data_IF_397787722992
#
_entry.id   IF_397787722992
#
_cell.length_a   1.000
_cell.length_b   1.000
_cell.length_c   1.000
_cell.angle_alpha   90.00
_cell.angle_beta   90.00
_cell.angle_gamma   90.00
#
_symmetry.space_group_name_H-M   'P 1'
#
loop_
_entity.id
_entity.type
_entity.pdbx_description
1 polymer ?
#
# COMPACT_ATOMS: atom_id res chain seq x y z
N UNK A 1 -16.18 17.30 -20.01
CA UNK A 1 -14.84 16.29 -20.15
C UNK A 1 -14.95 15.50 -20.20
N UNK A 2 -13.58 15.04 -21.24
CA UNK A 2 -13.65 13.55 -21.46
C UNK A 2 -13.10 12.79 -20.49
N UNK A 3 -13.28 11.80 -20.04
CA UNK A 3 -12.72 10.90 -18.86
C UNK A 3 -11.39 10.66 -19.27
N UNK A 4 -11.01 11.16 -18.10
CA UNK A 4 -9.67 11.06 -18.86
C UNK A 4 -8.80 9.17 -17.85
N UNK A 5 -8.36 8.27 -18.51
CA UNK A 5 -8.13 7.05 -18.22
C UNK A 5 -7.32 6.88 -16.81
N UNK A 6 -7.96 6.83 -15.52
CA UNK A 6 -7.51 6.86 -14.33
C UNK A 6 -6.27 5.99 -14.33
N UNK A 7 -5.33 6.85 -13.99
CA UNK A 7 -3.65 6.76 -14.19
C UNK A 7 -3.69 5.68 -13.05
N UNK A 8 -2.45 4.52 -13.03
CA UNK A 8 -1.68 3.70 -12.18
C UNK A 8 -0.23 4.42 -11.78
N UNK A 9 0.20 4.40 -10.60
CA UNK A 9 1.16 4.79 -10.40
C UNK A 9 2.25 3.09 -9.44
N UNK A 10 3.25 2.89 -9.55
CA UNK A 10 3.84 2.09 -8.96
C UNK A 10 5.21 2.99 -8.23
N UNK A 11 5.15 2.60 -6.91
CA UNK A 11 5.88 3.35 -5.92
C UNK A 11 6.72 2.43 -5.46
N UNK A 12 8.46 2.18 -5.59
CA UNK A 12 9.17 1.36 -5.13
C UNK A 12 9.97 2.89 -3.77
N UNK A 13 10.11 2.33 -2.68
CA UNK A 13 10.35 2.72 -1.10
C UNK A 13 11.42 2.05 -0.66
N UNK A 14 12.26 2.31 0.49
CA UNK A 14 13.55 1.78 1.02
C UNK A 14 12.21 0.93 2.51
N UNK A 15 12.92 0.16 2.83
CA UNK A 15 12.57 -0.88 4.02
C UNK A 15 12.68 -2.29 3.57
N UNK A 16 11.86 -3.25 3.89
CA UNK A 16 12.21 -4.32 4.09
C UNK A 16 11.07 -4.80 2.56
N UNK A 17 11.48 -5.66 1.26
CA UNK A 17 10.94 -6.14 0.72
C UNK A 17 11.10 -7.92 -0.03
N UNK A 18 10.07 -8.85 -0.22
CA UNK A 18 10.24 -9.49 -0.65
C UNK A 18 10.03 -9.73 -2.28
N UNK A 19 11.22 -9.09 -2.95
CA UNK A 19 10.89 -9.03 -4.43
C UNK A 19 10.26 -10.71 -4.83
N UNK A 20 10.60 -11.48 -4.09
CA UNK A 20 10.32 -13.00 -4.95
C UNK A 20 8.92 -13.13 -4.60
N UNK A 21 8.39 -12.74 -3.88
CA UNK A 21 6.75 -12.99 -3.29
C UNK A 21 6.11 -11.44 -4.38
N UNK A 22 6.31 -10.70 -5.09
CA UNK A 22 5.55 -9.83 -5.35
C UNK A 22 5.03 -10.24 -6.66
N UNK A 23 3.91 -10.50 -7.02
CA UNK A 23 2.92 -10.54 -8.37
C UNK A 23 3.71 -10.15 -9.54
N UNK A 24 3.73 -10.38 -10.64
CA UNK A 24 4.28 -9.80 -11.93
C UNK A 24 3.15 -9.09 -12.16
N UNK A 25 1.87 -8.44 -11.87
CA UNK A 25 0.66 -7.91 -12.17
C UNK A 25 0.80 -6.62 -11.29
N UNK A 26 1.49 -6.51 -10.25
CA UNK A 26 1.77 -5.86 -9.68
C UNK A 26 3.10 -4.94 -9.99
N UNK A 27 3.81 -5.07 -11.08
CA UNK A 27 4.98 -4.41 -11.66
C UNK A 27 5.04 -3.80 -12.72
N UNK A 28 3.54 -3.17 -12.95
CA UNK A 28 3.74 -2.47 -14.28
C UNK A 28 2.25 -1.48 -13.59
N UNK A 29 2.55 -0.42 -14.07
CA UNK A 29 1.77 1.05 -13.76
C UNK A 29 2.02 1.63 -15.24
N UNK A 30 1.23 2.92 -14.93
CA UNK A 30 1.47 4.15 -16.20
C UNK A 30 2.59 4.67 -16.04
N UNK A 31 3.15 4.87 -14.29
CA UNK A 31 3.77 6.28 -13.88
C UNK A 31 4.63 5.16 -12.97
N UNK A 32 6.08 4.80 -13.08
CA UNK A 32 6.92 4.22 -11.66
C UNK A 32 7.79 4.86 -11.17
N UNK A 33 7.88 5.28 -9.99
CA UNK A 33 8.74 5.82 -9.62
C UNK A 33 9.28 5.18 -8.08
N UNK A 34 10.67 5.51 -8.16
CA UNK A 34 11.58 5.15 -7.03
C UNK A 34 11.77 6.63 -6.14
N UNK A 35 11.61 5.91 -4.79
CA UNK A 35 12.03 6.66 -3.61
C UNK A 35 13.15 6.64 -2.92
N UNK A 36 14.04 7.31 -3.09
CA UNK A 36 15.58 6.90 -2.54
C UNK A 36 16.22 5.79 -2.70
N UNK A 37 16.31 4.67 -1.74
CA UNK A 37 16.70 3.39 -1.67
C UNK A 37 15.82 2.38 -2.04
N UNK A 38 14.26 3.01 -2.68
CA UNK A 38 13.80 2.14 -3.81
C UNK A 38 14.33 1.39 -4.62
N UNK A 39 15.06 2.74 -5.35
CA UNK A 39 15.64 2.15 -6.45
C UNK A 39 16.64 0.82 -6.47
N UNK A 40 16.93 0.35 -5.26
CA UNK A 40 17.39 -0.60 -5.39
C UNK A 40 16.17 -1.88 -5.41
N UNK A 41 15.21 -1.63 -4.88
CA UNK A 41 13.93 -2.77 -4.73
C UNK A 41 13.87 -2.80 -6.05
N UNK A 42 13.60 -1.42 -7.00
CA UNK A 42 13.23 -1.52 -8.60
C UNK A 42 14.00 -1.98 -9.17
N UNK A 43 15.12 -2.22 -9.31
CA UNK A 43 16.49 -3.28 -10.07
C UNK A 43 16.08 -4.53 -9.59
N UNK A 44 15.99 -4.91 -8.42
CA UNK A 44 15.71 -6.77 -8.18
C UNK A 44 14.23 -6.57 -8.35
N UNK A 45 13.62 -6.00 -9.21
CA UNK A 45 12.22 -6.41 -9.39
C UNK A 45 12.28 -6.45 -10.80
N UNK A 46 13.37 -5.99 -11.46
CA UNK A 46 13.87 -6.17 -13.11
C UNK A 46 13.00 -5.07 -13.53
N UNK A 47 12.63 -3.42 -12.39
CA UNK A 47 11.78 -2.59 -13.24
C UNK A 47 12.28 -0.97 -13.16
N UNK A 48 12.35 -0.75 -14.57
CA UNK A 48 13.09 0.55 -14.46
C UNK A 48 12.15 2.06 -14.32
N UNK A 49 12.44 2.18 -13.21
CA UNK A 49 11.48 3.64 -12.58
C UNK A 49 11.48 4.71 -13.85
N UNK A 50 10.43 5.54 -14.10
CA UNK A 50 10.27 6.89 -14.83
C UNK A 50 10.94 7.91 -13.95
N UNK A 51 10.80 7.80 -12.34
CA UNK A 51 11.25 8.61 -12.24
C UNK A 51 12.12 8.94 -10.64
N UNK A 52 13.02 9.36 -10.35
CA UNK A 52 13.79 8.89 -8.87
C UNK A 52 13.82 10.09 -8.36
N UNK A 53 13.35 10.29 -7.20
CA UNK A 53 13.32 11.13 -5.92
C UNK A 53 13.83 10.94 -5.10
N UNK A 54 14.52 12.06 -4.24
CA UNK A 54 15.19 11.54 -2.83
C UNK A 54 16.11 12.52 -3.12
N UNK A 55 17.10 12.42 -1.43
CA UNK A 55 18.16 13.29 -1.47
C UNK A 55 19.43 12.61 -1.57
N UNK A 56 19.34 11.71 -2.30
CA UNK A 56 20.70 10.29 -2.53
C UNK A 56 21.28 10.46 -1.75
N UNK A 57 21.42 10.77 -0.13
CA UNK A 57 22.85 11.00 0.65
C UNK A 57 22.67 9.37 1.45
N UNK A 58 21.64 8.46 1.23
CA UNK A 58 22.05 7.48 1.59
C UNK A 58 22.26 6.16 0.51
N UNK A 59 21.67 6.43 -0.66
CA UNK A 59 21.94 5.58 -1.54
C UNK A 59 22.18 6.38 -3.05
N UNK A 60 23.35 5.89 -3.40
CA UNK A 60 23.88 7.01 -4.96
C UNK A 60 22.96 6.47 -6.17
N UNK A 61 22.90 7.66 -6.86
CA UNK A 61 21.82 7.21 -8.41
C UNK A 61 22.87 6.61 -9.05
N UNK A 62 22.13 5.84 -10.07
CA UNK A 62 22.30 4.79 -10.99
C UNK A 62 23.39 5.73 -12.26
N UNK A 63 24.46 4.92 -12.50
CA UNK A 63 25.56 5.29 -13.44
C UNK A 63 24.60 6.04 -14.83
N UNK A 64 23.93 4.77 -14.66
CA UNK A 64 23.32 4.69 -16.17
C UNK A 64 21.70 5.09 -16.36
N UNK A 65 21.14 5.62 -15.61
CA UNK A 65 19.95 5.81 -15.58
C UNK A 65 18.89 6.36 -17.08
N UNK A 66 17.68 5.95 -17.39
CA UNK A 66 17.36 7.16 -18.22
C UNK A 66 15.95 7.79 -17.32
N UNK A 67 15.75 7.64 -16.15
CA UNK A 67 14.65 8.34 -15.36
C UNK A 67 14.87 9.19 -15.15
N UNK A 68 13.85 10.37 -14.92
CA UNK A 68 13.93 11.39 -14.60
C UNK A 68 14.42 11.82 -13.03
N UNK A 69 15.33 12.59 -12.88
CA UNK A 69 15.93 13.05 -11.03
C UNK A 69 15.22 14.23 -10.64
N UNK A 70 14.15 14.31 -9.57
CA UNK A 70 13.76 14.70 -8.58
C UNK A 70 15.05 14.96 -7.25
N UNK A 71 15.77 16.58 -7.51
CA UNK A 71 16.54 16.09 -6.00
C UNK A 71 15.40 17.02 -5.13
N UNK A 72 15.40 16.49 -3.48
CA UNK A 72 15.04 17.28 -2.92
C UNK A 72 15.76 17.70 -1.65
N UNK A 73 15.68 18.29 -0.95
CA UNK A 73 16.51 18.76 0.06
C UNK A 73 16.60 17.85 1.52
N UNK A 74 17.48 17.23 1.75
CA UNK A 74 17.19 16.23 3.20
C UNK A 74 16.37 16.86 4.36
N UNK A 75 16.64 18.15 4.49
CA UNK A 75 15.78 18.75 5.55
C UNK A 75 14.41 19.12 5.13
N UNK A 76 12.97 18.42 5.17
CA UNK A 76 12.21 18.25 4.87
C UNK A 76 11.35 17.73 5.80
N UNK A 77 9.95 18.30 5.76
CA UNK A 77 8.93 17.91 7.12
C UNK A 77 8.08 16.38 6.19
N UNK A 78 8.31 16.44 5.36
CA UNK A 78 7.82 15.17 4.46
C UNK A 78 8.77 14.01 4.03
N UNK A 79 8.29 12.62 4.44
CA UNK A 79 8.42 11.21 4.21
C UNK A 79 9.14 11.55 2.73
N UNK A 80 9.83 10.59 2.23
CA UNK A 80 10.24 9.85 0.81
C UNK A 80 9.21 9.32 0.23
N UNK A 81 8.23 8.72 0.89
CA UNK A 81 6.97 8.15 0.75
C UNK A 81 5.97 9.00 0.31
N UNK A 82 5.99 10.20 1.14
CA UNK A 82 5.01 11.38 1.05
C UNK A 82 5.23 11.59 0.04
N UNK A 83 6.36 12.63 -0.46
CA UNK A 83 6.63 13.09 -1.36
C UNK A 83 6.47 12.09 -2.69
N UNK A 84 6.73 10.92 -3.10
CA UNK A 84 6.52 9.96 -3.88
C UNK A 84 4.85 9.69 -4.58
N UNK A 85 4.39 9.64 -3.62
CA UNK A 85 2.73 9.68 -3.98
C UNK A 85 2.56 11.33 -4.37
N UNK A 86 2.96 12.54 -3.40
CA UNK A 86 2.45 13.43 -4.23
C UNK A 86 2.44 13.72 -5.18
N UNK A 87 4.02 13.28 -6.14
CA UNK A 87 4.31 13.07 -7.38
C UNK A 87 3.28 12.29 -8.21
N UNK A 88 2.94 11.58 -7.59
CA UNK A 88 2.42 10.18 -8.36
C UNK A 88 0.95 10.84 -8.90
N UNK A 89 0.50 11.07 -7.78
CA UNK A 89 -1.35 12.49 -7.84
C UNK A 89 -1.12 13.49 -8.62
N UNK A 90 0.03 14.14 -8.37
CA UNK A 90 0.72 15.51 -9.27
C UNK A 90 0.14 15.25 -10.84
N UNK A 91 0.94 13.96 -11.28
CA UNK A 91 0.74 12.92 -12.55
C UNK A 91 -0.77 12.56 -12.97
N UNK A 92 -1.66 12.47 -12.15
CA UNK A 92 -2.72 12.14 -12.34
C UNK A 92 -3.42 10.74 -11.54
N UNK A 93 -2.18 10.16 -10.85
CA UNK A 93 -2.72 9.23 -10.00
C UNK A 93 -4.20 9.04 -9.27
N UNK A 94 -4.57 7.87 -9.37
CA UNK A 94 -5.67 7.06 -8.49
C UNK A 94 -5.45 6.79 -7.88
N UNK A 95 -4.43 5.61 -8.55
CA UNK A 95 -4.63 4.27 -7.97
C UNK A 95 -2.92 4.11 -7.75
N UNK A 96 -2.31 3.70 -6.52
CA UNK A 96 -1.04 3.92 -6.37
C UNK A 96 -0.56 2.20 -5.56
N UNK A 97 0.41 1.89 -6.08
CA UNK A 97 0.89 0.59 -5.60
C UNK A 97 1.69 1.30 -5.00
N UNK A 98 2.40 0.63 -3.80
CA UNK A 98 3.66 1.18 -2.99
C UNK A 98 4.30 -0.46 -2.61
N UNK A 99 5.43 -0.73 -2.72
CA UNK A 99 6.20 -1.60 -2.52
C UNK A 99 7.62 -1.42 -1.77
N UNK A 100 7.23 -2.27 -0.53
CA UNK A 100 8.21 -1.98 0.74
C UNK A 100 7.79 -1.13 1.49
N UNK A 101 8.37 -0.29 2.25
CA UNK A 101 7.79 0.80 3.44
C UNK A 101 7.80 0.06 4.91
N UNK A 102 7.89 -1.19 4.58
CA UNK A 102 7.58 -1.93 6.38
C UNK A 102 9.27 -2.60 6.34
N UNK A 103 9.12 -2.77 7.89
CA UNK A 103 9.95 -3.44 8.31
C UNK A 103 11.09 -2.42 8.79
N UNK A 104 12.28 -3.15 10.22
CA UNK A 104 13.28 -2.42 10.40
C UNK A 104 12.53 -1.21 11.34
N UNK A 105 12.91 0.19 11.11
CA UNK A 105 11.99 0.86 12.45
C UNK A 105 10.47 1.08 12.04
N UNK A 106 9.82 0.30 13.59
CA UNK A 106 8.38 0.60 13.31
C UNK A 106 7.70 2.08 12.96
N UNK A 107 8.46 3.00 13.75
CA UNK A 107 7.97 4.54 13.80
C UNK A 107 8.05 4.66 11.58
N UNK A 108 8.62 4.30 10.93
CA UNK A 108 8.53 4.31 9.66
C UNK A 108 7.41 3.18 9.04
N UNK A 109 7.26 2.24 9.38
CA UNK A 109 6.15 1.62 9.05
C UNK A 109 5.22 1.98 9.11
N UNK A 110 4.46 2.73 10.33
CA UNK A 110 3.12 2.94 11.18
C UNK A 110 3.20 3.92 10.37
N UNK A 111 3.93 5.11 10.07
CA UNK A 111 3.62 6.52 9.14
C UNK A 111 3.55 5.98 8.02
N UNK A 112 4.32 4.87 7.17
CA UNK A 112 3.51 4.58 5.95
C UNK A 112 1.97 4.33 6.30
N UNK A 113 1.48 3.32 6.77
CA UNK A 113 0.04 2.82 6.97
C UNK A 113 -0.63 3.91 7.33
N UNK A 114 -0.19 4.72 7.97
CA UNK A 114 -1.48 6.27 8.39
C UNK A 114 -1.25 7.09 7.32
N UNK A 115 -0.34 7.08 6.08
CA UNK A 115 -0.31 7.45 4.94
C UNK A 115 -1.69 7.06 4.17
N UNK A 116 -2.04 5.86 4.04
CA UNK A 116 -3.05 4.91 3.25
C UNK A 116 -4.48 5.85 3.46
N UNK A 117 -4.70 5.73 5.16
CA UNK A 117 -5.56 6.91 5.10
C UNK A 117 -6.04 8.21 4.56
N UNK A 118 -4.73 8.76 4.95
CA UNK A 118 -4.47 10.19 4.20
C UNK A 118 -4.93 10.21 2.73
N UNK A 119 -4.57 9.27 2.31
CA UNK A 119 -4.70 9.36 0.24
C UNK A 119 -5.81 8.87 0.12
N UNK A 120 -6.66 7.91 1.23
CA UNK A 120 -7.97 7.19 0.77
C UNK A 120 -9.24 8.86 1.20
N UNK A 121 -9.07 9.72 1.96
CA UNK A 121 -9.80 10.79 1.91
C UNK A 121 -9.26 11.62 1.00
N UNK A 122 -8.57 11.74 0.39
CA UNK A 122 -7.72 12.35 -1.02
C UNK A 122 -8.33 11.70 -1.99
N UNK A 123 -9.67 10.90 -2.14
CA UNK A 123 -10.22 10.21 -3.19
C UNK A 123 -8.50 9.39 -4.16
N UNK A 124 -7.75 8.48 -3.56
CA UNK A 124 -6.66 8.09 -4.08
C UNK A 124 -6.74 6.66 -3.37
N UNK A 125 -6.65 5.54 -3.94
CA UNK A 125 -6.72 4.20 -3.73
C UNK A 125 -5.02 3.64 -3.80
N UNK A 126 -4.34 3.56 -2.34
CA UNK A 126 -3.16 3.43 -2.39
C UNK A 126 -2.76 1.98 -1.32
N UNK A 127 -2.47 0.71 -2.31
CA UNK A 127 -1.81 0.15 -1.62
C UNK A 127 -0.75 -0.39 -1.25
N UNK A 128 -0.09 -0.60 0.15
CA UNK A 128 1.35 -1.42 0.34
C UNK A 128 1.67 -2.37 0.37
N UNK A 129 2.26 -2.92 0.01
CA UNK A 129 2.93 -4.39 -0.30
C UNK A 129 4.22 -4.68 0.21
N UNK A 130 4.94 -5.30 0.88
CA UNK A 130 5.91 -6.12 1.06
C UNK A 130 6.60 -7.25 0.90
N UNK A 131 5.35 -8.13 0.18
CA UNK A 131 5.63 -9.60 -0.52
C UNK A 131 5.22 -10.51 0.90
N UNK A 132 5.22 -10.24 1.89
CA UNK A 132 4.55 -10.78 3.30
C UNK A 132 3.22 -9.90 3.90
N UNK A 133 3.30 -8.83 3.45
CA UNK A 133 1.75 -8.15 3.96
C UNK A 133 1.41 -7.39 2.86
N UNK A 134 0.39 -7.43 2.31
CA UNK A 134 -0.71 -6.02 1.84
C UNK A 134 -1.39 -5.58 2.62
N UNK A 135 -1.36 -4.17 2.58
CA UNK A 135 -1.88 -3.24 3.04
C UNK A 135 -2.73 -2.07 2.46
N UNK A 136 -4.50 -2.07 3.00
CA UNK A 136 -5.00 -0.92 2.16
C UNK A 136 -6.46 -0.33 3.39
N UNK A 137 -6.86 0.57 3.21
CA UNK A 137 -7.82 1.55 3.90
C UNK A 137 -9.30 1.59 2.96
N UNK A 138 -10.11 1.17 3.52
CA UNK A 138 -11.51 0.86 3.45
C UNK A 138 -12.36 2.21 3.98
N UNK A 139 -13.42 2.59 3.09
CA UNK A 139 -13.89 3.85 4.32
C UNK A 139 -15.42 4.16 3.27
N UNK A 140 -16.67 3.75 4.08
CA UNK A 140 -17.77 3.42 3.23
C UNK A 140 -18.22 2.89 2.49
N UNK A 141 -17.63 1.88 2.10
CA UNK A 141 -17.29 0.78 1.23
C UNK A 141 -17.66 -0.36 1.29
N UNK A 142 -17.88 -1.37 0.13
CA UNK A 142 -17.73 -2.69 0.41
C UNK A 142 -16.74 -3.50 -1.06
N UNK A 143 -15.97 -4.27 -0.08
CA UNK A 143 -14.78 -5.15 -1.16
C UNK A 143 -15.15 -6.40 -0.63
N UNK A 144 -15.02 -7.11 -2.37
CA UNK A 144 -15.03 -8.23 -2.52
C UNK A 144 -13.26 -9.05 -2.20
N UNK A 145 -13.01 -9.55 -1.32
CA UNK A 145 -11.80 -10.35 -0.79
C UNK A 145 -11.34 -11.16 -1.82
N UNK A 146 -10.37 -11.96 -2.61
CA UNK A 146 -10.14 -13.10 -3.13
C UNK A 146 -9.59 -13.39 -2.06
N UNK A 147 -9.48 -14.96 -1.85
CA UNK A 147 -8.54 -16.07 -1.10
C UNK A 147 -6.93 -16.26 -2.57
N UNK A 148 -6.58 -15.52 -2.43
CA UNK A 148 -5.40 -15.06 -3.03
C UNK A 148 -3.89 -14.52 -2.17
N UNK A 149 -2.97 -15.81 -1.88
CA UNK A 149 -1.65 -14.78 -2.11
C UNK A 149 -1.64 -14.88 -0.40
N UNK A 150 -2.53 -14.55 0.00
CA UNK A 150 -2.48 -14.80 1.70
C UNK A 150 -3.10 -15.45 2.74
N UNK A 151 -3.25 -15.98 3.86
CA UNK A 151 -3.83 -16.68 4.80
C UNK A 151 -4.45 -15.86 5.19
N UNK A 152 -4.15 -15.09 5.50
CA UNK A 152 -5.17 -14.02 6.76
C UNK A 152 -5.29 -12.82 6.45
N UNK A 153 -6.21 -12.09 6.94
CA UNK A 153 -6.97 -10.99 6.54
C UNK A 153 -6.63 -9.89 7.90
N UNK A 154 -6.85 -9.33 8.72
CA UNK A 154 -6.80 -8.20 9.92
C UNK A 154 -7.59 -6.75 9.35
N UNK A 155 -9.05 -6.64 10.33
CA UNK A 155 -9.40 -5.34 10.18
C UNK A 155 -8.92 -4.37 11.19
N UNK A 156 -8.72 -3.59 11.22
CA UNK A 156 -7.90 -2.46 12.07
C UNK A 156 -8.56 -1.13 12.19
N UNK A 157 -9.35 -0.88 12.70
CA UNK A 157 -10.59 0.18 12.95
C UNK A 157 -9.13 1.60 13.59
N UNK A 158 -9.41 3.12 12.45
CA UNK A 158 -8.62 4.04 12.33
C UNK A 158 -9.38 4.99 12.99
N UNK A 159 -10.77 4.93 13.05
CA UNK A 159 -11.88 5.35 14.03
C UNK A 159 -13.05 4.22 13.97
N UNK A 160 -13.89 5.31 14.97
CA UNK A 160 -15.34 4.12 15.18
C UNK A 160 -15.58 3.83 14.11
N UNK A 161 -15.73 2.56 13.93
CA UNK A 161 -17.12 1.90 12.24
C UNK A 161 -17.13 0.39 12.74
N UNK A 162 -18.23 0.37 11.99
CA UNK A 162 -19.23 -1.00 11.89
C UNK A 162 -18.94 -1.79 10.56
N UNK A 163 -18.60 -2.68 10.98
CA UNK A 163 -18.11 -3.43 9.83
C UNK A 163 -18.99 -5.12 9.63
N UNK A 164 -19.41 -5.33 8.77
CA UNK A 164 -20.10 -6.84 7.97
C UNK A 164 -18.88 -7.34 7.41
N UNK A 165 -18.54 -8.62 7.57
CA UNK A 165 -17.81 -9.90 7.09
C UNK A 165 -18.34 -11.07 6.90
N UNK A 166 -18.31 -11.53 5.62
CA UNK A 166 -18.89 -12.88 5.12
C UNK A 166 -18.08 -13.71 4.38
N UNK A 167 -18.31 -15.07 4.25
CA UNK A 167 -16.95 -15.68 3.45
C UNK A 167 -15.92 -16.03 4.08
N UNK A 168 -15.80 -16.17 5.42
CA UNK A 168 -14.84 -15.98 6.41
C UNK A 168 -15.03 -17.06 7.55
N UNK A 169 -13.89 -17.17 8.20
CA UNK A 169 -13.71 -18.27 9.67
C UNK A 169 -14.68 -17.70 10.70
N UNK A 170 -14.24 -16.28 10.77
CA UNK A 170 -15.15 -15.55 11.81
C UNK A 170 -15.86 -14.23 11.39
N UNK A 171 -17.37 -14.34 11.06
CA UNK A 171 -17.99 -13.80 10.42
C UNK A 171 -18.47 -12.62 11.46
N UNK A 172 -18.43 -11.27 10.67
CA UNK A 172 -19.15 -10.17 11.43
C UNK A 172 -20.71 -9.74 11.01
N UNK A 173 -21.02 -9.22 11.95
CA UNK A 173 -22.35 -8.95 11.94
C UNK A 173 -23.03 -7.40 12.33
N UNK A 174 -22.68 -5.98 11.18
CA UNK A 174 -22.69 -5.06 11.97
C UNK A 174 -21.81 -4.89 13.21
N UNK A 175 -20.89 -5.29 13.55
CA UNK A 175 -20.00 -5.57 14.52
C UNK A 175 -19.41 -3.80 14.31
N UNK A 176 -19.16 -3.62 15.85
CA UNK A 176 -18.72 -2.11 16.07
C UNK A 176 -17.32 -2.34 16.13
N UNK A 177 -16.18 -2.18 15.49
CA UNK A 177 -14.56 -2.18 15.90
C UNK A 177 -14.31 -0.60 16.26
N UNK A 178 -13.39 -0.61 17.40
CA UNK A 178 -12.16 0.55 17.45
C UNK A 178 -11.06 0.38 17.73
N UNK A 179 -10.08 0.98 17.50
CA UNK A 179 -9.10 1.12 17.70
C UNK A 179 -8.36 0.87 19.08
N UNK A 180 -9.37 1.19 20.23
CA UNK A 180 -8.95 0.84 21.49
C UNK A 180 -9.61 -0.89 22.26
N UNK A 181 -10.32 -1.50 21.25
CA UNK A 181 -10.29 -2.93 21.37
C UNK A 181 -10.57 -3.37 19.77
N UNK A 182 -9.04 -4.00 19.67
CA UNK A 182 -8.79 -4.26 18.16
C UNK A 182 -8.73 -5.93 18.21
N UNK A 183 -9.86 -6.68 18.10
CA UNK A 183 -10.30 -8.26 17.97
C UNK A 183 -10.65 -8.90 16.80
N UNK A 184 -10.58 -7.99 15.85
CA UNK A 184 -11.01 -8.67 14.22
C UNK A 184 -9.20 -8.53 13.45
N UNK A 185 -8.52 -9.52 14.26
CA UNK A 185 -7.43 -9.87 13.70
C UNK A 185 -7.33 -11.08 13.29
N UNK A 186 -6.40 -11.85 12.37
CA UNK A 186 -6.15 -13.27 11.91
C UNK A 186 -7.43 -13.83 11.58
N UNK A 187 -7.94 -13.03 10.54
CA UNK A 187 -9.18 -14.05 9.86
C UNK A 187 -8.91 -14.51 8.82
N UNK A 188 -9.66 -15.85 8.21
CA UNK A 188 -9.22 -16.49 6.94
C UNK A 188 -10.08 -16.59 5.79
N UNK A 189 -10.39 -16.76 4.95
CA UNK A 189 -11.43 -16.62 3.87
C UNK A 189 -11.82 -18.38 4.01
N UNK A 190 -13.24 -18.77 3.76
CA UNK A 190 -13.08 -20.27 3.70
C UNK A 190 -13.98 -20.41 2.83
N UNK A 191 -13.84 -19.73 1.48
CA UNK A 191 -14.52 -20.01 0.16
C UNK A 191 -13.33 -19.60 -0.89
N UNK A 192 -13.96 -19.01 -2.02
CA UNK A 192 -13.53 -17.99 -3.18
C UNK A 192 -13.07 -16.33 -2.71
N UNK A 193 -14.18 -15.91 -1.77
CA UNK A 193 -13.69 -14.76 -1.28
C UNK A 193 -14.63 -14.69 -0.47
N UNK A 194 -14.33 -13.36 0.84
CA UNK A 194 -14.83 -12.70 1.97
C UNK A 194 -15.46 -11.51 1.15
N UNK A 195 -16.76 -11.33 1.58
CA UNK A 195 -17.75 -9.57 1.52
C UNK A 195 -17.01 -8.89 2.67
N UNK A 196 -16.31 -8.27 2.92
CA UNK A 196 -16.03 -6.97 3.34
C UNK A 196 -17.14 -5.62 3.49
N UNK A 197 -18.11 -5.30 4.21
CA UNK A 197 -18.33 -3.91 3.98
C UNK A 197 -18.52 -3.05 5.15
N UNK A 198 -17.95 -1.93 5.20
CA UNK A 198 -17.58 -0.82 6.22
C UNK A 198 -18.50 0.57 6.14
N UNK A 199 -18.70 0.65 7.41
CA UNK A 199 -19.49 1.98 7.10
C UNK A 199 -18.96 3.10 8.95
N UNK A 200 -19.04 4.31 8.78
CA UNK A 200 -18.63 5.23 9.72
C UNK A 200 -17.24 5.49 9.52
N UNK A 201 -15.91 5.19 10.41
CA UNK A 201 -14.38 5.65 10.34
C UNK A 201 -14.29 4.60 9.43
N UNK A 202 -12.97 5.00 9.00
CA UNK A 202 -12.04 4.51 8.25
C UNK A 202 -11.16 2.75 8.54
N UNK A 203 -11.50 1.54 8.16
CA UNK A 203 -10.91 0.31 8.80
C UNK A 203 -9.66 0.42 7.71
N UNK A 204 -7.92 -0.13 8.65
CA UNK A 204 -6.96 -0.71 7.43
C UNK A 204 -7.22 -1.93 7.61
N UNK A 205 -7.33 -2.79 6.35
CA UNK A 205 -7.46 -4.03 5.99
C UNK A 205 -6.16 -4.31 5.98
N UNK A 206 -5.59 -5.50 6.72
CA UNK A 206 -4.08 -5.93 5.98
C UNK A 206 -4.39 -7.39 5.90
N UNK A 207 -3.95 -8.17 5.11
CA UNK A 207 -3.29 -9.49 4.60
C UNK A 207 -1.85 -9.28 4.94
N UNK A 208 -1.76 -10.47 5.52
CA UNK A 208 -0.80 -11.54 5.73
C UNK A 208 -0.65 -13.02 5.96
N UNK A 209 0.72 -13.38 5.90
CA UNK A 209 0.88 -14.62 5.80
C UNK A 209 0.99 -15.57 4.49
N UNK A 210 1.74 -16.35 3.91
CA UNK A 210 1.35 -16.77 2.39
C UNK A 210 0.04 -18.52 3.17
N UNK A 211 -0.79 -18.18 2.44
CA UNK A 211 -1.20 -19.53 2.13
C UNK A 211 -0.77 -20.53 1.81
N UNK A 212 -0.97 -21.71 2.70
CA UNK A 212 -0.52 -23.09 2.00
C UNK A 212 -0.65 -23.26 0.78
N UNK A 213 0.63 -23.57 0.09
CA UNK A 213 0.78 -24.05 -0.85
C UNK A 213 0.02 -25.38 -0.95
#
# INVERSE_FOLDING_TARGET
MADMPLQTALIFVGGHCRTDRIPSSMLTADLIIAADSGQITAAKCGVVPHIIAGDFDSSPLPKDTTAQIIRVPSEKDDTDTMLACDIAVRHGARKITILGGTGGRIDHSLSNLFLLEKWKQDGVDVILCDGDNRARVLSNETLSLPSEGFRYFSLIALEQSVVTASGCKYPLSEAPLSRAHPYAVSNEITGETAKITVTGGPILLIESGLSPI
#
